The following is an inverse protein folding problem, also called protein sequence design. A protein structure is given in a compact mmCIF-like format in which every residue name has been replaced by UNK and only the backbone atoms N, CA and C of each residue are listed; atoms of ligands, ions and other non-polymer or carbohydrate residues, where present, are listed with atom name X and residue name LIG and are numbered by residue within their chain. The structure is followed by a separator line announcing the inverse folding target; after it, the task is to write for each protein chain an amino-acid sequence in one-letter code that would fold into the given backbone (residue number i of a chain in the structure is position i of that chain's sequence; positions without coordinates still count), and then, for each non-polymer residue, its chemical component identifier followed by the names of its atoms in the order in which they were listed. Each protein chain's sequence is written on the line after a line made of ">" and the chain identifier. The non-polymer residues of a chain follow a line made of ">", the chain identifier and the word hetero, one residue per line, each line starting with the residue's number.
data_IF_778913602654
#
_entry.id   IF_778913602654
#
_cell.length_a   1.000
_cell.length_b   1.000
_cell.length_c   1.000
_cell.angle_alpha   90.00
_cell.angle_beta   90.00
_cell.angle_gamma   90.00
#
_symmetry.space_group_name_H-M   'P 1'
#
loop_
_entity.id
_entity.type
_entity.pdbx_description
1 polymer ?
#
# COMPACT_ATOMS: atom_id res chain seq x y z
N UNK A 1 -41.58 27.81 24.17
CA UNK A 1 -42.16 26.75 23.64
C UNK A 1 -41.02 25.47 24.64
N UNK A 2 -41.53 24.49 25.56
CA UNK A 2 -40.46 23.77 25.94
C UNK A 2 -39.93 22.54 25.15
N UNK A 3 -38.46 22.37 25.86
CA UNK A 3 -37.82 21.09 24.84
C UNK A 3 -38.67 19.49 24.79
N UNK A 4 -38.21 19.31 23.85
CA UNK A 4 -38.61 17.99 23.85
C UNK A 4 -37.44 16.94 23.63
N UNK A 5 -36.92 16.44 24.84
CA UNK A 5 -35.61 15.21 25.10
C UNK A 5 -36.62 13.88 24.09
N UNK A 6 -36.10 13.56 23.05
CA UNK A 6 -36.25 12.27 23.00
C UNK A 6 -34.67 12.07 22.80
N UNK A 7 -34.40 10.87 24.10
CA UNK A 7 -32.95 10.21 24.04
C UNK A 7 -33.35 9.44 22.85
N UNK A 8 -31.69 9.95 22.66
CA UNK A 8 -31.43 8.42 21.63
C UNK A 8 -30.76 7.39 22.37
N UNK A 9 -31.35 6.30 21.64
CA UNK A 9 -30.77 4.81 22.42
C UNK A 9 -29.67 4.75 22.08
N UNK A 10 -28.24 4.05 23.07
CA UNK A 10 -26.93 3.94 22.68
C UNK A 10 -27.00 2.92 21.53
N UNK A 11 -25.68 3.35 20.48
CA UNK A 11 -25.80 1.69 19.42
C UNK A 11 -25.36 0.64 19.78
N UNK A 12 -26.30 -0.19 19.55
CA UNK A 12 -26.13 -1.64 19.64
C UNK A 12 -24.95 -2.35 19.61
N UNK A 13 -24.21 -2.79 21.20
CA UNK A 13 -23.15 -3.19 21.07
C UNK A 13 -22.43 -4.19 19.82
N UNK A 14 -21.91 -4.30 18.89
CA UNK A 14 -21.67 -5.59 17.99
C UNK A 14 -21.89 -7.02 18.30
N UNK A 15 -22.65 -7.45 17.83
CA UNK A 15 -23.11 -8.48 18.44
C UNK A 15 -21.78 -9.55 18.37
N UNK A 16 -20.98 -10.22 18.92
CA UNK A 16 -20.44 -11.08 18.67
C UNK A 16 -20.80 -12.13 18.08
N UNK A 17 -20.54 -12.18 16.45
CA UNK A 17 -20.54 -13.01 15.80
C UNK A 17 -20.18 -14.76 16.14
N UNK A 18 -20.96 -15.13 16.43
CA UNK A 18 -20.74 -16.68 16.96
C UNK A 18 -20.89 -17.35 15.67
N UNK A 19 -19.48 -17.67 14.96
CA UNK A 19 -19.23 -18.71 14.46
C UNK A 19 -19.54 -20.23 14.44
N UNK A 20 -20.88 -20.47 13.38
CA UNK A 20 -21.21 -21.72 13.14
C UNK A 20 -20.03 -22.78 12.60
N UNK A 21 -19.94 -23.79 13.26
CA UNK A 21 -18.62 -24.80 12.83
C UNK A 21 -18.49 -25.19 11.33
N UNK A 22 -18.52 -24.27 10.85
CA UNK A 22 -18.15 -24.90 9.04
C UNK A 22 -16.73 -25.64 9.28
N UNK A 23 -16.94 -26.84 8.78
CA UNK A 23 -15.52 -27.27 8.69
C UNK A 23 -14.79 -26.50 7.88
N UNK A 24 -13.88 -26.07 8.89
CA UNK A 24 -12.18 -25.02 8.32
C UNK A 24 -11.15 -26.34 7.83
N UNK A 25 -11.63 -26.45 6.61
CA UNK A 25 -10.57 -27.65 5.65
C UNK A 25 -9.07 -26.97 5.87
N UNK A 26 -8.09 -27.60 7.10
CA UNK A 26 -7.04 -27.32 6.89
C UNK A 26 -6.68 -26.59 5.09
N UNK A 27 -5.27 -25.69 4.85
CA UNK A 27 -4.62 -25.27 3.65
C UNK A 27 -3.95 -26.99 3.24
N UNK A 28 -3.50 -27.61 3.90
CA UNK A 28 -3.02 -28.61 3.58
C UNK A 28 -3.96 -29.65 2.82
N UNK A 29 -5.30 -29.69 3.81
CA UNK A 29 -6.08 -30.78 3.24
C UNK A 29 -6.67 -29.60 1.82
N UNK A 30 -6.79 -28.90 1.34
CA UNK A 30 -7.49 -28.23 0.10
C UNK A 30 -6.18 -28.08 -0.82
N UNK A 31 -5.28 -28.31 -0.50
CA UNK A 31 -4.24 -28.85 -1.53
C UNK A 31 -3.70 -29.87 -1.60
N UNK A 32 -3.91 -31.21 -0.94
CA UNK A 32 -4.11 -32.57 -1.00
C UNK A 32 -2.59 -32.85 -0.66
N UNK A 33 -2.53 -32.33 0.27
CA UNK A 33 -0.91 -32.60 0.85
C UNK A 33 -0.86 -32.51 2.06
N UNK A 34 0.46 -33.74 2.23
CA UNK A 34 0.22 -34.56 3.57
C UNK A 34 1.07 -33.57 4.27
N UNK A 35 0.65 -33.37 5.76
CA UNK A 35 0.76 -32.80 6.99
C UNK A 35 1.93 -32.80 7.61
N UNK A 36 2.25 -34.09 6.64
CA UNK A 36 4.65 -34.47 7.48
C UNK A 36 5.05 -34.33 6.31
N UNK A 37 4.70 -33.41 5.28
CA UNK A 37 6.17 -32.35 4.35
C UNK A 37 6.82 -31.38 4.89
N UNK A 38 6.28 -31.13 5.97
CA UNK A 38 7.15 -30.18 7.13
C UNK A 38 8.02 -30.50 7.88
N UNK A 39 8.06 -32.10 8.21
CA UNK A 39 9.16 -32.59 8.63
C UNK A 39 10.62 -32.74 7.45
N UNK A 40 10.31 -32.56 6.66
CA UNK A 40 10.90 -32.88 5.09
C UNK A 40 11.74 -32.04 4.72
N UNK A 41 11.58 -30.14 4.91
CA UNK A 41 11.91 -29.12 4.10
C UNK A 41 13.51 -29.19 5.01
N UNK A 42 14.39 -29.26 3.48
CA UNK A 42 15.37 -29.61 3.46
C UNK A 42 16.17 -28.15 3.84
N UNK A 43 17.63 -28.28 3.63
CA UNK A 43 18.48 -26.69 3.97
C UNK A 43 17.77 -25.48 4.80
N UNK A 44 16.58 -25.78 5.50
CA UNK A 44 15.82 -24.57 6.62
C UNK A 44 17.53 -24.13 7.59
N UNK A 45 17.65 -23.13 7.52
CA UNK A 45 18.73 -22.94 8.54
C UNK A 45 18.25 -23.05 10.13
N UNK A 46 19.54 -23.47 10.84
CA UNK A 46 19.04 -23.93 12.22
C UNK A 46 18.15 -23.61 12.86
N UNK A 47 18.46 -22.18 12.64
CA UNK A 47 17.31 -21.05 13.84
C UNK A 47 15.64 -20.86 13.31
N UNK A 48 15.90 -21.82 12.35
CA UNK A 48 14.25 -21.83 11.66
C UNK A 48 14.15 -23.31 12.04
N UNK A 49 14.38 -23.89 12.27
CA UNK A 49 13.84 -25.66 12.42
C UNK A 49 12.87 -25.83 12.77
N UNK A 50 12.61 -25.38 14.46
CA UNK A 50 12.24 -25.47 15.17
C UNK A 50 10.34 -24.64 15.28
N UNK A 51 10.61 -23.93 13.92
CA UNK A 51 9.28 -23.26 13.33
C UNK A 51 8.93 -23.56 11.64
N UNK A 52 9.51 -25.23 11.45
CA UNK A 52 9.17 -25.79 10.26
C UNK A 52 7.76 -26.06 9.86
N UNK A 53 7.05 -26.38 10.90
CA UNK A 53 5.71 -26.11 10.76
C UNK A 53 5.27 -24.41 10.23
N UNK A 54 4.88 -23.71 10.93
CA UNK A 54 4.83 -22.20 10.83
C UNK A 54 5.36 -22.03 9.13
N UNK A 55 6.33 -22.45 9.22
CA UNK A 55 7.18 -22.06 7.64
C UNK A 55 6.34 -22.66 6.17
N UNK A 56 5.91 -24.02 7.11
CA UNK A 56 4.70 -24.65 6.18
C UNK A 56 3.75 -24.01 5.45
N UNK A 57 2.97 -23.73 6.70
CA UNK A 57 1.85 -22.93 6.70
C UNK A 57 1.75 -21.70 5.64
N UNK A 58 2.91 -21.31 6.32
CA UNK A 58 3.08 -19.60 5.59
C UNK A 58 2.98 -19.86 4.10
N UNK A 59 3.77 -20.52 3.83
CA UNK A 59 3.87 -21.01 2.36
C UNK A 59 2.74 -21.46 1.47
N UNK A 60 1.63 -21.91 2.57
CA UNK A 60 0.56 -22.60 1.93
C UNK A 60 -0.31 -21.38 2.06
N UNK A 61 -0.31 -20.69 2.79
CA UNK A 61 -1.23 -19.27 3.18
C UNK A 61 -0.68 -18.68 1.39
N UNK A 62 0.25 -18.44 1.81
CA UNK A 62 0.86 -17.22 0.27
C UNK A 62 0.54 -18.25 -1.17
N UNK A 63 0.85 -19.18 -1.33
CA UNK A 63 0.39 -19.86 -2.09
C UNK A 63 -1.00 -20.13 -2.78
N UNK A 64 -1.83 -19.73 -1.41
CA UNK A 64 -3.64 -20.11 -1.70
C UNK A 64 -3.56 -18.53 -2.21
N UNK A 65 -3.12 -17.63 -1.76
CA UNK A 65 -3.54 -15.99 -2.03
C UNK A 65 -2.86 -15.58 -3.39
N UNK A 66 -2.40 -16.39 -4.20
CA UNK A 66 -1.93 -16.28 -5.39
C UNK A 66 -2.51 -17.33 -6.17
N UNK A 67 -3.48 -18.84 -5.67
CA UNK A 67 -4.56 -19.33 -6.44
C UNK A 67 -5.96 -18.54 -6.26
N UNK A 68 -6.34 -17.88 -5.15
CA UNK A 68 -7.40 -16.65 -5.09
C UNK A 68 -7.24 -15.87 -5.79
N UNK A 69 -6.48 -15.28 -6.33
CA UNK A 69 -5.87 -14.37 -7.68
C UNK A 69 -6.34 -15.10 -8.76
N UNK A 70 -5.68 -15.98 -9.20
CA UNK A 70 -6.08 -16.76 -10.57
C UNK A 70 -7.04 -17.02 -10.55
N UNK A 71 -7.67 -17.63 -9.71
CA UNK A 71 -9.52 -18.20 -10.17
C UNK A 71 -10.11 -16.67 -10.31
N UNK A 72 -10.29 -15.88 -9.59
CA UNK A 72 -10.83 -14.90 -9.82
C UNK A 72 -10.16 -13.95 -10.87
N UNK A 73 -9.41 -14.07 -11.97
CA UNK A 73 -8.79 -13.66 -12.58
C UNK A 73 -9.82 -14.31 -14.01
N UNK A 74 -9.41 -15.33 -13.67
CA UNK A 74 -9.99 -16.30 -14.73
C UNK A 74 -11.68 -16.66 -14.78
N UNK A 75 -12.42 -15.84 -14.23
CA UNK A 75 -14.24 -15.27 -13.96
C UNK A 75 -14.73 -16.56 -13.37
N UNK A 76 -13.71 -17.60 -12.47
CA UNK A 76 -14.32 -18.89 -11.97
C UNK A 76 -15.22 -18.68 -10.60
N UNK A 77 -16.16 -18.97 -10.67
CA UNK A 77 -17.23 -18.69 -9.55
C UNK A 77 -16.68 -18.58 -8.26
N UNK A 78 -17.55 -17.44 -7.34
CA UNK A 78 -16.94 -18.00 -5.91
C UNK A 78 -17.77 -18.67 -5.28
N UNK A 79 -16.96 -19.19 -4.03
CA UNK A 79 -15.72 -18.59 -3.60
C UNK A 79 -14.95 -19.35 -4.08
N UNK A 80 -13.74 -18.31 -4.01
CA UNK A 80 -12.49 -18.35 -4.53
C UNK A 80 -11.70 -19.19 -4.02
N UNK A 81 -11.66 -19.77 -2.21
CA UNK A 81 -11.60 -20.19 -1.25
C UNK A 81 -12.68 -21.38 -0.64
N UNK A 82 -11.94 -22.50 -0.43
CA UNK A 82 -12.93 -22.99 0.95
C UNK A 82 -12.56 -22.67 2.60
N UNK A 83 -11.08 -22.13 2.33
CA UNK A 83 -10.53 -21.82 3.85
C UNK A 83 -11.56 -19.99 4.43
N UNK A 84 -12.20 -20.28 5.95
CA UNK A 84 -12.44 -19.06 6.26
C UNK A 84 -12.26 -17.88 6.02
N UNK A 85 -10.60 -17.80 6.24
CA UNK A 85 -10.15 -16.84 6.91
C UNK A 85 -9.47 -15.72 5.63
N UNK A 86 -9.79 -16.56 4.25
CA UNK A 86 -10.12 -16.12 3.04
C UNK A 86 -11.16 -15.64 2.68
N UNK A 87 -12.42 -15.76 3.08
CA UNK A 87 -13.72 -15.23 2.85
C UNK A 87 -14.12 -14.34 3.59
N UNK A 88 -13.87 -14.15 5.14
CA UNK A 88 -14.01 -13.20 6.32
C UNK A 88 -13.14 -11.87 5.63
N UNK A 89 -11.70 -12.22 6.04
CA UNK A 89 -10.51 -11.52 5.93
C UNK A 89 -10.07 -10.90 4.24
N UNK A 90 -9.61 -9.67 4.17
CA UNK A 90 -8.55 -8.99 3.18
C UNK A 90 -7.54 -8.65 3.05
N UNK A 91 -6.58 -9.59 2.18
CA UNK A 91 -5.10 -9.52 2.48
C UNK A 91 -4.88 -8.58 0.93
N UNK A 92 -3.93 -8.20 0.82
CA UNK A 92 -3.02 -7.73 -0.01
C UNK A 92 -2.72 -8.79 -1.18
N UNK A 93 -1.93 -8.64 -2.35
CA UNK A 93 -1.53 -9.33 -3.48
C UNK A 93 -0.60 -9.72 -2.84
N UNK A 94 0.15 -11.11 -3.00
CA UNK A 94 1.49 -11.60 -2.89
C UNK A 94 2.60 -10.24 -3.58
N UNK A 95 2.25 -10.16 -4.91
CA UNK A 95 2.65 -9.29 -5.95
C UNK A 95 2.11 -7.30 -6.04
N UNK A 96 3.00 -7.05 -5.75
CA UNK A 96 3.05 -5.84 -5.62
C UNK A 96 2.08 -4.97 -6.77
N UNK A 97 2.50 -5.56 -8.16
CA UNK A 97 2.27 -4.99 -9.67
C UNK A 97 1.06 -5.61 -9.76
N UNK A 98 0.35 -6.53 -9.06
CA UNK A 98 -0.77 -7.09 -8.84
C UNK A 98 -2.19 -6.36 -8.48
N UNK A 99 -1.68 -5.17 -7.45
CA UNK A 99 -2.79 -4.61 -7.09
C UNK A 99 -2.91 -3.50 -7.61
N UNK A 100 -4.37 -2.77 -7.74
CA UNK A 100 -4.90 -2.09 -8.41
C UNK A 100 -4.48 -0.45 -8.24
N UNK A 101 -3.79 -0.24 -7.36
CA UNK A 101 -3.48 0.91 -6.81
C UNK A 101 -2.14 1.16 -7.69
N UNK A 102 -1.02 -0.14 -7.65
CA UNK A 102 -0.06 0.25 -7.93
C UNK A 102 -0.01 0.10 -9.74
N UNK A 103 -1.23 -0.78 -10.69
CA UNK A 103 -1.45 -0.51 -11.67
C UNK A 103 -1.67 0.59 -12.24
N UNK A 104 -2.65 1.39 -11.61
CA UNK A 104 -2.74 2.78 -11.87
C UNK A 104 -1.37 3.43 -11.47
N UNK A 105 -1.14 3.51 -11.02
CA UNK A 105 0.29 4.38 -10.89
C UNK A 105 0.91 4.04 -11.62
N UNK A 106 1.44 2.60 -12.44
CA UNK A 106 2.67 2.16 -13.33
C UNK A 106 1.64 2.98 -15.13
N UNK A 107 0.51 2.82 -15.01
CA UNK A 107 0.02 3.87 -16.38
C UNK A 107 0.18 4.77 -16.33
N UNK A 108 -0.09 5.74 -15.17
CA UNK A 108 0.80 7.51 -14.82
C UNK A 108 2.03 7.42 -14.98
N UNK A 109 2.61 6.80 -14.83
CA UNK A 109 4.15 6.45 -14.91
C UNK A 109 4.78 6.16 -16.42
N UNK A 110 4.11 5.50 -17.13
CA UNK A 110 3.98 5.28 -18.47
C UNK A 110 3.46 6.70 -19.42
N UNK A 111 2.23 7.50 -19.31
CA UNK A 111 2.04 8.35 -19.75
C UNK A 111 2.75 9.74 -19.13
N UNK A 112 3.20 9.50 -18.11
CA UNK A 112 4.73 10.48 -17.75
C UNK A 112 5.84 10.52 -18.49
N UNK A 113 5.98 9.77 -18.65
CA UNK A 113 7.16 9.14 -19.90
C UNK A 113 7.06 9.65 -21.39
N UNK A 114 5.69 9.09 -21.78
CA UNK A 114 5.77 9.71 -23.16
C UNK A 114 5.70 11.25 -23.21
N UNK A 115 5.05 12.04 -22.30
CA UNK A 115 4.83 13.95 -21.92
C UNK A 115 6.23 13.81 -22.26
N UNK A 116 7.03 13.51 -21.17
CA UNK A 116 8.46 13.88 -20.86
C UNK A 116 9.79 13.75 -21.87
N UNK A 117 9.31 12.96 -23.04
CA UNK A 117 9.92 12.51 -23.79
C UNK A 117 11.39 11.81 -23.62
N UNK A 118 11.85 11.45 -24.70
CA UNK A 118 13.15 10.57 -24.58
C UNK A 118 14.10 11.18 -24.16
N UNK A 119 14.28 12.54 -24.13
CA UNK A 119 15.45 13.16 -23.53
C UNK A 119 15.36 13.43 -22.12
N UNK A 120 14.45 13.25 -21.47
CA UNK A 120 14.22 13.41 -19.65
C UNK A 120 15.99 13.40 -19.29
N UNK A 121 16.17 14.57 -18.49
CA UNK A 121 17.63 14.20 -17.26
C UNK A 121 17.14 12.89 -16.74
N UNK A 122 17.94 12.08 -16.35
CA UNK A 122 17.91 11.78 -15.24
C UNK A 122 16.97 11.50 -14.09
N UNK A 123 17.35 13.14 -13.33
CA UNK A 123 17.01 13.73 -12.24
C UNK A 123 15.36 14.36 -12.49
N UNK A 124 15.64 14.95 -13.61
CA UNK A 124 13.95 15.36 -14.17
C UNK A 124 13.11 14.16 -13.96
N UNK A 125 13.35 13.24 -14.23
CA UNK A 125 12.41 12.24 -14.36
C UNK A 125 12.03 11.26 -12.92
N UNK A 126 13.35 11.43 -12.41
CA UNK A 126 12.74 10.95 -10.66
C UNK A 126 12.21 11.95 -10.14
N UNK A 127 12.17 13.01 -10.24
CA UNK A 127 11.83 14.53 -9.82
C UNK A 127 10.35 14.40 -9.88
N UNK A 128 9.98 14.26 -11.20
CA UNK A 128 8.60 13.89 -11.70
C UNK A 128 7.57 12.46 -11.24
N UNK A 129 8.57 11.28 -11.12
CA UNK A 129 7.92 10.00 -11.11
C UNK A 129 7.83 10.36 -8.66
N UNK A 130 9.09 10.82 -8.08
CA UNK A 130 8.80 11.52 -7.28
C UNK A 130 7.73 12.09 -6.32
N UNK A 131 7.31 13.19 -7.11
CA UNK A 131 6.24 13.96 -6.72
C UNK A 131 4.98 13.20 -7.15
N UNK A 132 4.72 12.36 -8.25
CA UNK A 132 3.61 11.57 -8.27
C UNK A 132 3.48 10.52 -7.95
N UNK A 133 4.44 9.92 -7.00
CA UNK A 133 4.75 8.83 -5.96
C UNK A 133 3.95 9.52 -4.53
N UNK A 134 4.87 10.51 -4.46
CA UNK A 134 4.08 11.28 -2.98
C UNK A 134 2.60 12.04 -2.85
N UNK A 135 2.58 12.36 -4.14
CA UNK A 135 0.44 12.83 -4.11
C UNK A 135 -0.30 11.59 -4.01
N UNK A 136 -0.11 10.77 -4.82
CA UNK A 136 -0.72 9.41 -4.87
C UNK A 136 -0.99 8.56 -4.00
N UNK A 137 0.58 8.39 -3.03
CA UNK A 137 0.60 7.07 -1.72
C UNK A 137 -0.20 7.93 -0.51
N UNK A 138 0.12 8.95 -0.73
CA UNK A 138 -0.74 9.26 0.84
C UNK A 138 -2.34 9.39 1.01
N UNK A 139 -2.53 9.36 -0.89
CA UNK A 139 -4.40 8.91 -0.56
C UNK A 139 -4.76 7.39 -1.19
N UNK A 140 -4.14 6.77 -1.90
CA UNK A 140 -3.97 5.43 -2.29
C UNK A 140 -5.40 4.91 -2.91
N UNK A 141 -6.12 5.61 -3.55
CA UNK A 141 -7.56 5.63 -4.28
C UNK A 141 -7.31 5.80 -5.51
N UNK A 142 -7.84 4.73 -6.13
CA UNK A 142 -7.47 4.70 -7.75
C UNK A 142 -8.78 6.17 -8.29
N UNK A 143 -9.67 5.82 -7.63
CA UNK A 143 -11.24 6.64 -8.18
C UNK A 143 -10.65 7.92 -7.90
N UNK A 144 -10.19 8.61 -7.19
CA UNK A 144 -9.86 10.31 -6.79
C UNK A 144 -9.26 10.80 -8.07
N UNK A 145 -7.88 9.83 -8.55
CA UNK A 145 -7.18 10.27 -9.31
C UNK A 145 -7.56 9.81 -10.51
N UNK A 146 -8.70 8.78 -10.99
CA UNK A 146 -9.33 8.81 -12.45
C UNK A 146 -10.12 10.04 -12.71
N UNK A 147 -10.55 10.78 -12.14
CA UNK A 147 -11.37 11.92 -11.90
C UNK A 147 -10.75 13.35 -11.89
N UNK A 148 -9.54 13.09 -11.25
CA UNK A 148 -8.79 14.71 -11.20
C UNK A 148 -7.13 14.52 -11.79
N UNK A 149 -6.70 13.36 -12.06
CA UNK A 149 -5.30 13.78 -13.05
C UNK A 149 -4.81 13.56 -11.39
N UNK A 150 -3.64 13.09 -12.28
CA UNK A 150 -1.96 13.60 -11.23
C UNK A 150 -2.02 15.17 -11.82
N UNK A 151 -1.84 15.72 -10.41
CA UNK A 151 -1.25 17.20 -10.79
C UNK A 151 0.36 17.59 -10.79
N UNK A 152 0.86 18.27 -11.32
CA UNK A 152 2.17 19.16 -11.76
C UNK A 152 2.55 20.12 -10.21
N UNK A 153 3.56 19.60 -9.86
CA UNK A 153 3.90 21.35 -8.48
C UNK A 153 3.51 22.16 -8.65
N UNK A 154 3.06 22.96 -9.94
CA UNK A 154 2.71 24.62 -10.23
C UNK A 154 0.95 24.05 -10.17
N UNK A 155 0.45 22.99 -10.30
CA UNK A 155 -1.29 22.91 -10.56
C UNK A 155 -1.35 22.25 -9.12
N UNK A 156 -0.70 22.31 -8.16
CA UNK A 156 -1.08 21.29 -6.64
C UNK A 156 -2.49 22.34 -5.45
N UNK A 157 -2.06 23.44 -6.21
CA UNK A 157 -3.24 24.53 -5.60
C UNK A 157 -5.15 24.47 -6.14
N UNK A 158 -4.55 24.30 -7.62
CA UNK A 158 -5.96 24.22 -8.11
C UNK A 158 -6.41 23.10 -8.27
N UNK A 159 -5.29 21.62 -8.07
CA UNK A 159 -6.04 20.06 -8.25
C UNK A 159 -6.71 19.98 -6.31
N UNK A 160 -6.14 20.57 -5.53
CA UNK A 160 -6.28 20.33 -3.85
C UNK A 160 -7.82 21.36 -4.07
N UNK A 161 -7.99 22.48 -5.11
CA UNK A 161 -9.43 23.04 -5.15
C UNK A 161 -10.42 22.15 -5.87
N UNK A 162 -10.12 22.01 -6.82
CA UNK A 162 -10.66 20.74 -7.74
C UNK A 162 -11.47 19.61 -6.73
N UNK A 163 -10.64 19.13 -5.93
CA UNK A 163 -10.86 17.65 -5.29
C UNK A 163 -11.28 18.34 -3.84
N UNK A 164 -10.88 19.20 -3.59
CA UNK A 164 -12.27 19.87 -2.09
C UNK A 164 -13.64 19.47 -2.84
N UNK A 165 -13.93 20.51 -4.00
CA UNK A 165 -14.98 21.07 -4.16
C UNK A 165 -16.12 19.31 -4.84
N UNK A 166 -15.11 18.42 -5.69
CA UNK A 166 -15.66 17.48 -6.19
C UNK A 166 -16.17 16.56 -4.61
N UNK A 167 -15.44 16.66 -3.22
CA UNK A 167 -16.06 15.80 -2.03
C UNK A 167 -17.00 16.37 -1.57
N UNK A 168 -16.94 17.76 -1.61
CA UNK A 168 -18.35 18.61 -1.74
C UNK A 168 -19.94 17.87 -2.09
N UNK A 169 -19.91 18.16 -3.79
CA UNK A 169 -20.67 18.31 -4.34
C UNK A 169 -21.18 16.56 -4.60
N UNK A 170 -20.53 15.84 -4.24
CA UNK A 170 -20.36 14.35 -4.65
C UNK A 170 -20.71 13.58 -3.41
N UNK A 171 -21.08 14.01 -2.31
CA UNK A 171 -21.04 13.14 -1.13
C UNK A 171 -19.56 12.07 -0.69
N UNK A 172 -18.89 12.18 -1.82
CA UNK A 172 -17.93 10.83 -1.66
C UNK A 172 -16.50 11.63 -1.01
N UNK A 173 -15.78 10.12 -0.43
CA UNK A 173 -14.68 10.90 0.10
C UNK A 173 -13.30 10.51 -0.76
N UNK A 174 -12.24 11.17 -0.49
CA UNK A 174 -10.92 11.14 -1.37
C UNK A 174 -9.90 10.00 -0.90
N UNK A 175 -10.21 10.23 0.73
CA UNK A 175 -9.74 8.96 1.50
C UNK A 175 -10.39 7.70 1.37
N UNK A 176 -9.74 6.16 1.85
CA UNK A 176 -10.73 5.36 2.43
C UNK A 176 -10.60 5.54 3.98
N UNK A 177 -12.10 5.12 4.36
CA UNK A 177 -12.55 5.31 5.70
C UNK A 177 -12.65 5.96 6.56
N UNK A 178 -13.20 6.44 7.82
CA UNK A 178 -13.81 7.56 9.05
C UNK A 178 -12.89 8.71 9.27
N UNK A 179 -11.41 8.84 9.49
CA UNK A 179 -11.08 9.96 9.37
C UNK A 179 -11.30 11.41 7.99
N UNK A 180 -11.96 11.57 6.95
CA UNK A 180 -12.17 11.86 6.05
C UNK A 180 -11.84 13.54 6.13
N UNK A 181 -12.05 13.70 7.00
CA UNK A 181 -11.71 15.84 7.05
C UNK A 181 -10.58 16.03 7.35
N UNK A 182 -9.80 15.06 8.19
CA UNK A 182 -8.86 15.70 8.97
C UNK A 182 -7.49 15.12 8.21
N UNK A 183 -7.68 14.22 7.10
CA UNK A 183 -7.30 13.22 6.27
C UNK A 183 -6.46 14.19 5.09
N UNK A 184 -7.84 14.83 4.81
CA UNK A 184 -7.92 15.77 3.59
C UNK A 184 -7.05 17.35 4.07
N UNK A 185 -7.20 17.73 5.26
CA UNK A 185 -6.61 18.90 5.73
C UNK A 185 -5.27 18.54 5.74
N UNK A 186 -4.84 17.86 6.57
CA UNK A 186 -3.77 17.28 6.48
C UNK A 186 -2.62 17.00 5.13
N UNK A 187 -3.03 16.32 4.15
CA UNK A 187 -2.65 16.35 3.25
C UNK A 187 -3.07 17.51 2.46
N UNK A 188 -3.77 18.29 1.90
CA UNK A 188 -3.46 20.01 1.30
C UNK A 188 -2.46 20.33 2.07
N UNK A 189 -2.37 20.60 3.27
CA UNK A 189 -1.28 21.24 4.00
C UNK A 189 0.19 20.77 3.48
N UNK A 190 0.22 19.47 3.55
CA UNK A 190 1.50 18.74 3.28
C UNK A 190 1.65 18.53 1.39
N UNK A 191 1.04 18.53 0.57
CA UNK A 191 1.25 18.63 -0.79
C UNK A 191 1.64 20.19 -1.18
N UNK A 192 1.01 21.35 -0.52
CA UNK A 192 1.18 22.39 -0.83
C UNK A 192 2.37 22.83 -0.14
N UNK A 193 3.26 22.25 1.05
CA UNK A 193 4.26 22.56 1.55
C UNK A 193 5.30 22.15 0.43
N UNK A 194 5.14 20.90 -0.09
CA UNK A 194 6.02 20.63 -1.42
C UNK A 194 6.31 20.95 -2.10
N UNK A 195 5.06 21.74 -2.67
CA UNK A 195 4.97 22.34 -3.92
C UNK A 195 5.21 24.03 -3.70
N UNK A 196 5.13 24.19 -2.76
CA UNK A 196 5.64 25.69 -2.53
C UNK A 196 6.98 25.83 -2.83
N UNK A 197 7.69 27.27 -2.86
CA UNK A 197 8.92 27.53 -3.67
C UNK A 197 9.23 27.11 -5.00
N UNK A 198 8.26 26.51 -5.60
CA UNK A 198 8.16 26.06 -7.03
C UNK A 198 9.08 24.50 -6.95
N UNK A 199 7.78 23.87 -5.66
CA UNK A 199 8.82 22.47 -5.25
C UNK A 199 10.58 22.28 -5.24
N UNK A 200 11.07 23.59 -4.61
CA UNK A 200 12.68 23.82 -3.71
C UNK A 200 12.41 22.40 -2.52
N UNK A 201 11.95 21.56 -2.30
CA UNK A 201 12.12 20.79 -1.41
C UNK A 201 12.32 19.24 -2.28
N UNK A 202 11.07 19.27 -3.30
CA UNK A 202 11.03 18.34 -3.98
C UNK A 202 12.56 18.37 -4.86
N UNK A 203 12.52 18.62 -5.41
CA UNK A 203 14.16 19.08 -5.94
C UNK A 203 15.42 18.79 -4.85
N UNK A 204 15.53 19.59 -4.08
CA UNK A 204 16.26 19.00 -2.39
C UNK A 204 16.55 17.57 -2.38
N UNK A 205 15.26 17.07 -2.42
CA UNK A 205 14.87 15.58 -1.65
C UNK A 205 15.45 14.90 -2.85
N UNK A 206 15.03 15.02 -4.23
CA UNK A 206 15.75 14.32 -5.42
C UNK A 206 16.95 14.25 -6.04
N UNK A 207 17.34 15.29 -5.58
CA UNK A 207 19.19 15.20 -5.84
C UNK A 207 19.87 14.38 -4.68
N UNK A 208 19.15 14.46 -2.97
CA UNK A 208 19.39 13.49 -2.27
C UNK A 208 19.33 11.98 -2.43
N UNK A 209 18.33 11.89 -3.26
CA UNK A 209 17.65 10.62 -3.56
C UNK A 209 18.91 10.28 -4.85
N UNK A 210 19.23 10.68 -5.46
CA UNK A 210 19.75 10.39 -6.82
C UNK A 210 21.85 10.19 -6.51
N UNK A 211 21.75 10.97 -5.50
CA UNK A 211 23.49 10.50 -5.01
C UNK A 211 23.46 9.92 -3.51
N UNK A 212 22.18 9.21 -3.24
CA UNK A 212 21.91 8.15 -2.10
C UNK A 212 22.83 7.08 -2.51
N UNK A 213 23.95 6.05 -2.07
CA UNK A 213 24.87 4.93 -2.08
C UNK A 213 23.76 3.37 -1.99
N UNK A 214 22.62 3.78 -0.62
CA UNK A 214 21.98 3.21 -0.41
C UNK A 214 20.83 3.06 0.19
N UNK A 215 19.78 1.79 -0.05
CA UNK A 215 18.26 1.85 0.84
C UNK A 215 17.81 3.09 1.80
N UNK A 216 18.62 2.62 2.84
CA UNK A 216 18.50 3.22 3.83
C UNK A 216 18.70 4.77 4.06
N UNK A 217 19.83 5.43 2.94
CA UNK A 217 19.50 6.78 2.93
C UNK A 217 18.36 6.92 1.89
N UNK A 218 18.57 6.32 0.90
CA UNK A 218 17.51 6.31 0.51
C UNK A 218 15.76 7.11 0.65
N UNK A 219 14.91 6.15 1.99
CA UNK A 219 14.24 5.69 2.83
C UNK A 219 14.79 7.25 3.73
N UNK A 220 15.92 7.59 4.23
CA UNK A 220 15.99 8.66 4.99
C UNK A 220 15.58 9.73 4.35
N UNK A 221 15.81 10.16 3.26
CA UNK A 221 15.39 11.40 2.24
C UNK A 221 13.73 11.36 2.00
N UNK A 222 13.08 10.39 1.92
CA UNK A 222 12.09 10.36 1.61
C UNK A 222 10.93 10.56 2.72
N UNK A 223 11.37 10.07 3.96
CA UNK A 223 10.92 10.71 5.09
C UNK A 223 11.04 12.10 6.06
N UNK A 224 11.70 12.48 4.97
CA UNK A 224 11.76 14.00 4.78
C UNK A 224 10.40 15.02 4.19
N UNK A 225 9.98 14.27 3.71
CA UNK A 225 8.36 14.87 3.06
C UNK A 225 7.69 14.81 4.10
N UNK A 226 6.52 15.99 5.13
CA UNK A 226 5.62 15.83 5.29
C UNK A 226 4.56 14.67 5.02
N UNK A 227 4.17 14.19 6.37
CA UNK A 227 3.21 13.41 6.60
C UNK A 227 3.73 11.83 5.61
N UNK A 228 5.16 11.37 5.61
CA UNK A 228 5.52 10.60 4.88
C UNK A 228 6.35 9.58 6.05
N UNK A 229 5.59 8.88 6.83
CA UNK A 229 5.96 7.73 7.68
C UNK A 229 6.92 6.56 7.01
N UNK A 230 7.69 5.69 7.82
CA UNK A 230 8.32 4.77 7.70
C UNK A 230 7.64 3.80 6.09
N UNK A 231 6.56 3.41 6.19
CA UNK A 231 6.09 2.22 5.50
C UNK A 231 5.35 3.35 4.22
N UNK A 232 5.49 4.75 4.21
CA UNK A 232 4.81 5.45 2.91
C UNK A 232 6.57 5.35 2.22
N UNK A 233 7.01 5.83 3.05
CA UNK A 233 9.02 6.04 2.04
C UNK A 233 8.55 4.88 1.91
N UNK A 234 8.78 3.79 2.04
CA UNK A 234 9.20 2.36 1.65
C UNK A 234 8.11 2.51 0.20
N UNK A 235 7.02 2.39 0.26
CA UNK A 235 6.02 2.29 -1.20
C UNK A 235 6.48 3.21 -2.30
N UNK A 236 7.14 4.59 -1.89
CA UNK A 236 7.58 5.54 -2.58
C UNK A 236 9.08 5.03 -3.24
N UNK A 237 9.89 4.35 -2.31
CA UNK A 237 11.11 3.51 -2.50
C UNK A 237 10.71 2.86 -3.56
N UNK A 238 9.86 1.53 -3.49
CA UNK A 238 9.20 0.90 -4.59
C UNK A 238 8.76 1.49 -5.85
N UNK A 239 8.33 2.67 -6.18
CA UNK A 239 7.42 2.67 -7.31
C UNK A 239 9.30 3.67 -7.91
N UNK A 240 10.24 4.49 -7.26
CA UNK A 240 10.78 4.86 -7.86
C UNK A 240 11.72 3.98 -8.78
N UNK A 241 11.85 2.59 -8.02
CA UNK A 241 12.87 1.69 -7.88
C UNK A 241 12.09 0.62 -9.24
N UNK A 242 10.61 0.57 -9.46
CA UNK A 242 9.91 0.34 -10.21
C UNK A 242 9.77 1.07 -11.61
N UNK A 243 10.02 2.77 -11.24
CA UNK A 243 10.09 3.03 -12.58
C UNK A 243 11.33 3.50 -13.02
N UNK A 244 12.46 2.85 -12.74
CA UNK A 244 13.56 2.78 -13.04
C UNK A 244 14.65 4.28 -13.21
N UNK A 245 14.37 4.67 -11.92
CA UNK A 245 14.43 6.00 -11.27
C UNK A 245 15.81 5.52 -10.66
N UNK A 246 16.24 4.54 -9.77
CA UNK A 246 17.10 4.40 -8.75
C UNK A 246 17.45 3.36 -9.22
N UNK A 247 18.83 2.42 -8.88
CA UNK A 247 19.08 1.12 -8.84
C UNK A 247 18.23 -0.06 -8.22
N UNK A 248 17.89 -0.91 -9.31
CA UNK A 248 16.92 -2.05 -8.63
C UNK A 248 17.79 -3.04 -7.70
N UNK A 249 18.52 -2.43 -6.96
CA UNK A 249 18.54 -4.00 -5.53
C UNK A 249 17.54 -4.02 -5.05
N UNK A 250 16.28 -4.48 -5.52
CA UNK A 250 15.06 -5.25 -5.20
C UNK A 250 14.57 -5.64 -3.85
N UNK A 251 15.81 -6.74 -3.78
CA UNK A 251 16.14 -7.91 -2.45
C UNK A 251 16.37 -7.14 -1.35
N UNK A 252 17.04 -6.11 -1.10
CA UNK A 252 17.90 -6.18 0.10
C UNK A 252 17.42 -5.38 1.62
N UNK A 253 15.87 -5.01 1.10
CA UNK A 253 15.22 -4.31 1.92
C UNK A 253 13.87 -4.36 1.89
N UNK A 254 12.49 -4.73 3.09
CA UNK A 254 11.50 -4.82 2.98
C UNK A 254 10.37 -4.60 4.54
N UNK A 255 10.14 -3.34 4.12
CA UNK A 255 9.06 -3.05 5.48
C UNK A 255 7.89 -3.61 5.59
N UNK A 256 7.50 -4.01 6.79
CA UNK A 256 5.83 -4.25 7.25
C UNK A 256 5.22 -3.63 7.71
N UNK A 257 3.79 -3.26 6.28
CA UNK A 257 2.85 -2.99 6.23
C UNK A 257 1.91 -2.59 8.34
N UNK A 258 1.28 -1.60 8.18
CA UNK A 258 0.95 -1.56 9.69
C UNK A 258 0.11 -2.97 10.09
N UNK A 259 -0.90 -3.11 9.34
CA UNK A 259 -1.73 -4.53 9.42
C UNK A 259 -0.85 -5.36 10.14
N UNK A 260 0.27 -5.81 9.47
CA UNK A 260 1.26 -7.02 9.60
C UNK A 260 1.75 -6.70 10.79
N UNK A 261 2.19 -4.72 11.18
CA UNK A 261 2.60 -4.88 12.89
C UNK A 261 1.70 -5.37 13.78
N UNK A 262 0.27 -4.64 13.38
CA UNK A 262 -0.91 -4.85 14.65
C UNK A 262 -1.20 -6.16 15.07
N UNK A 263 -0.90 -6.95 13.64
CA UNK A 263 -1.40 -8.19 13.88
C UNK A 263 0.09 -9.11 14.68
N UNK A 264 1.21 -8.65 14.21
CA UNK A 264 2.54 -9.37 14.56
C UNK A 264 2.77 -8.61 15.65
N UNK A 265 2.24 -9.17 16.78
CA UNK A 265 3.37 -9.01 17.66
C UNK A 265 4.56 -9.81 17.99
N UNK A 266 4.70 -10.54 16.80
CA UNK A 266 6.25 -11.06 16.49
C UNK A 266 7.75 -10.14 16.20
N UNK A 267 8.50 -10.29 16.97
CA UNK A 267 9.49 -9.88 16.86
C UNK A 267 10.25 -10.27 15.56
N UNK A 268 9.78 -10.10 14.55
CA UNK A 268 11.09 -10.31 13.60
C UNK A 268 11.52 -9.12 13.04
N UNK A 269 12.21 -8.61 14.05
CA UNK A 269 13.33 -8.06 13.36
C UNK A 269 14.58 -7.94 12.52
N UNK A 270 13.37 -7.65 11.01
CA UNK A 270 13.65 -7.11 9.65
C UNK A 270 15.10 -6.19 9.90
N UNK A 271 16.13 -6.96 9.79
CA UNK A 271 17.27 -6.33 10.23
C UNK A 271 17.11 -4.52 11.17
N UNK A 272 17.62 -3.91 12.13
CA UNK A 272 17.81 -2.72 12.11
C UNK A 272 18.76 -2.55 11.47
N UNK A 273 18.15 -1.39 10.59
CA UNK A 273 19.37 0.00 9.56
C UNK A 273 19.71 0.60 10.54
#
# INVERSE_FOLDING_TARGET
>A
MPYNDTATEPPEKKAKIQCSPKVSLSLWEIHGLDEKVPIHIPNLPTALRENRQNIADFFLFVYERQRIWERRNRDEAQPWSQNPVFLDCSFCNNYRELDRGTQFFHAHVLDLRDSMGPNVSKLDWLTAVLWASYVYRQVNKVESFLQLGFPEPRDAVSFLKRASSQFKEKGCSFFTGAHQTQGYVNYRRHVEAVARNDGKLLREVSKKISNASNTKLCLKHLRAFPGIGQFLAWQMLCDLRESYCIDAKVDDYCELGPGAISTCNLKLRVFPL
#
